data_IF_506289808137
#
_entry.id   IF_506289808137
#
_cell.length_a   1.000
_cell.length_b   1.000
_cell.length_c   1.000
_cell.angle_alpha   90.00
_cell.angle_beta   90.00
_cell.angle_gamma   90.00
#
_symmetry.space_group_name_H-M   'P 1'
#
loop_
_entity.id
_entity.type
_entity.pdbx_description
1 polymer ?
#
# COMPACT_ATOMS: atom_id res chain seq x y z
N UNK A 1 47.24 49.61 9.39
CA UNK A 1 45.81 50.37 8.24
C UNK A 1 44.35 49.04 8.73
N UNK A 2 43.33 49.71 8.28
CA UNK A 2 41.82 48.66 8.36
C UNK A 2 41.42 48.47 9.28
N UNK A 3 40.60 49.84 10.23
CA UNK A 3 39.62 49.59 11.05
C UNK A 3 38.36 49.01 10.34
N UNK A 4 37.75 47.64 10.99
CA UNK A 4 36.19 47.91 10.82
C UNK A 4 35.68 48.11 12.24
N UNK A 5 34.70 48.83 12.47
CA UNK A 5 33.71 48.94 14.01
C UNK A 5 32.25 48.15 14.08
N UNK A 6 32.15 47.24 14.76
CA UNK A 6 30.79 46.99 15.18
C UNK A 6 29.53 48.52 15.66
N UNK A 7 28.95 48.09 14.66
CA UNK A 7 28.54 49.69 15.35
C UNK A 7 26.70 48.88 15.30
N UNK A 8 26.09 48.79 16.45
CA UNK A 8 24.71 48.64 16.87
C UNK A 8 23.75 49.55 16.73
N UNK A 9 22.74 48.74 15.72
CA UNK A 9 21.71 50.30 15.87
C UNK A 9 20.39 49.51 15.93
N UNK A 10 19.74 49.58 17.02
CA UNK A 10 18.11 49.33 17.31
C UNK A 10 17.06 50.95 17.34
N UNK A 11 15.85 50.81 16.40
CA UNK A 11 15.17 51.64 16.57
C UNK A 11 14.02 51.17 16.84
N UNK A 12 13.00 51.99 18.32
CA UNK A 12 11.69 51.78 18.36
C UNK A 12 10.86 52.37 17.70
N UNK A 13 9.74 52.02 17.50
CA UNK A 13 8.80 52.54 16.68
C UNK A 13 7.57 52.12 17.49
N UNK A 14 6.17 52.45 17.77
CA UNK A 14 5.44 52.46 18.81
C UNK A 14 3.79 52.89 17.59
N UNK A 15 2.92 52.39 17.40
CA UNK A 15 2.00 52.88 17.30
C UNK A 15 0.61 52.55 18.01
N UNK A 16 -0.42 53.56 18.27
CA UNK A 16 -1.32 53.06 19.49
C UNK A 16 -2.65 54.16 18.82
N UNK A 17 -3.64 54.05 19.11
CA UNK A 17 -4.64 52.94 19.24
C UNK A 17 -6.04 52.81 18.23
N UNK A 18 -7.02 51.62 18.15
CA UNK A 18 -7.78 51.40 19.58
C UNK A 18 -8.71 50.45 19.10
N UNK A 19 -9.22 49.69 20.54
CA UNK A 19 -10.72 49.16 20.34
C UNK A 19 -11.64 49.51 21.40
N UNK A 20 -12.49 50.10 21.19
CA UNK A 20 -13.28 50.10 22.38
C UNK A 20 -14.65 48.96 22.54
N UNK A 21 -15.11 48.92 23.56
CA UNK A 21 -15.79 47.79 23.86
C UNK A 21 -17.19 48.38 23.81
N UNK A 22 -17.69 46.72 23.86
CA UNK A 22 -19.38 46.73 24.39
C UNK A 22 -20.68 47.57 24.53
N UNK A 23 -21.38 46.82 24.31
CA UNK A 23 -22.95 47.46 24.65
C UNK A 23 -23.92 46.70 24.36
N UNK A 24 -24.66 46.04 25.37
CA UNK A 24 -25.49 45.76 25.81
C UNK A 24 -26.99 46.14 26.16
N UNK A 25 -28.02 45.61 25.66
CA UNK A 25 -29.24 46.58 25.36
C UNK A 25 -30.07 45.40 25.47
N UNK A 26 -31.28 45.65 25.97
CA UNK A 26 -32.37 44.75 25.95
C UNK A 26 -33.92 44.61 25.48
N UNK A 27 -34.94 44.04 25.77
CA UNK A 27 -35.91 43.60 24.80
C UNK A 27 -37.27 44.03 25.43
N UNK A 28 -38.14 44.53 24.54
CA UNK A 28 -39.44 45.36 25.26
C UNK A 28 -40.42 43.83 25.16
N UNK A 29 -41.32 43.61 25.64
CA UNK A 29 -42.55 42.81 25.70
C UNK A 29 -43.83 43.74 26.31
N UNK A 30 -44.68 42.74 26.70
CA UNK A 30 -45.57 41.90 25.61
C UNK A 30 -46.83 42.17 25.23
N UNK A 31 -47.58 40.52 24.88
CA UNK A 31 -49.07 40.27 24.89
C UNK A 31 -49.97 41.23 24.14
N UNK A 32 -51.28 40.59 23.58
CA UNK A 32 -51.76 39.14 24.10
C UNK A 32 -52.84 38.36 23.36
N UNK A 33 -53.33 37.20 23.27
CA UNK A 33 -53.48 36.20 22.98
C UNK A 33 -54.74 35.85 22.61
N UNK A 34 -55.13 35.05 21.79
CA UNK A 34 -57.16 34.43 21.22
C UNK A 34 -57.49 34.23 20.29
N UNK A 35 -57.79 33.07 19.88
CA UNK A 35 -58.32 31.86 20.56
C UNK A 35 -57.89 30.60 19.30
N UNK A 36 -58.56 29.40 20.22
CA UNK A 36 -58.47 27.99 18.98
C UNK A 36 -59.75 28.06 18.07
N UNK A 37 -59.42 27.47 17.33
CA UNK A 37 -60.86 26.54 16.85
C UNK A 37 -60.50 25.30 15.89
N UNK A 38 -60.71 24.37 16.07
CA UNK A 38 -60.46 23.42 15.27
C UNK A 38 -61.87 23.06 14.44
N UNK A 39 -61.60 22.66 13.47
CA UNK A 39 -62.27 21.14 13.09
C UNK A 39 -62.55 20.62 11.49
N UNK A 40 -62.49 19.63 10.78
CA UNK A 40 -61.50 18.09 10.48
C UNK A 40 -61.71 18.35 9.06
N UNK A 41 -60.84 18.63 8.46
CA UNK A 41 -60.58 17.16 6.88
C UNK A 41 -59.06 16.86 6.79
N UNK A 42 -58.57 15.58 6.75
CA UNK A 42 -57.76 15.51 5.67
C UNK A 42 -57.29 13.61 5.94
N UNK A 43 -57.68 13.15 4.45
CA UNK A 43 -58.17 11.78 4.38
C UNK A 43 -56.28 11.14 4.48
N UNK A 44 -56.15 10.28 4.87
CA UNK A 44 -54.27 9.52 5.09
C UNK A 44 -54.40 8.87 3.66
N UNK A 45 -53.13 9.06 3.33
CA UNK A 45 -52.55 8.11 2.74
C UNK A 45 -50.86 7.60 3.35
N UNK A 46 -50.74 6.16 3.40
CA UNK A 46 -49.69 5.60 3.84
C UNK A 46 -48.65 6.07 4.66
N UNK A 47 -48.15 4.77 5.39
CA UNK A 47 -47.46 5.30 5.93
C UNK A 47 -45.61 4.97 5.33
N UNK A 48 -44.59 5.99 5.74
CA UNK A 48 -43.45 6.29 4.97
C UNK A 48 -43.06 4.57 5.16
N UNK A 49 -42.38 4.42 3.68
CA UNK A 49 -41.67 3.35 3.50
C UNK A 49 -40.61 3.45 4.11
N UNK A 50 -39.94 2.36 3.88
CA UNK A 50 -38.31 1.65 4.39
C UNK A 50 -37.63 2.14 3.18
N UNK A 51 -36.27 2.59 3.35
CA UNK A 51 -35.42 3.13 2.64
C UNK A 51 -35.09 1.37 1.52
N UNK A 52 -35.42 1.79 0.47
CA UNK A 52 -35.27 0.48 -0.54
C UNK A 52 -34.42 -0.28 -0.24
N UNK A 53 -34.62 -1.51 -0.15
CA UNK A 53 -33.22 -2.60 0.08
C UNK A 53 -32.23 -2.20 -1.07
N UNK A 54 -30.92 -2.64 -0.85
CA UNK A 54 -29.44 -2.50 -1.89
C UNK A 54 -29.92 -3.72 -2.83
N UNK A 55 -29.89 -3.86 -3.90
CA UNK A 55 -30.35 -4.69 -4.90
C UNK A 55 -29.03 -5.97 -4.15
N UNK A 56 -29.39 -7.09 -3.98
CA UNK A 56 -28.87 -8.07 -3.80
C UNK A 56 -27.89 -8.55 -4.12
N UNK A 57 -26.58 -8.78 -3.87
CA UNK A 57 -25.21 -9.52 -3.96
C UNK A 57 -25.70 -10.78 -4.68
N UNK A 58 -26.29 -10.84 -5.91
CA UNK A 58 -26.17 -12.13 -6.15
C UNK A 58 -25.43 -12.70 -7.58
N UNK A 59 -25.25 -14.09 -6.89
CA UNK A 59 -24.17 -14.50 -7.37
C UNK A 59 -22.82 -14.35 -7.05
N UNK A 60 -22.15 -15.31 -6.50
CA UNK A 60 -20.71 -15.32 -6.58
C UNK A 60 -19.93 -15.25 -8.13
N UNK A 61 -19.48 -14.69 -8.20
CA UNK A 61 -18.67 -15.11 -9.65
C UNK A 61 -17.52 -16.12 -9.80
N UNK A 62 -17.75 -17.01 -10.37
CA UNK A 62 -17.13 -18.34 -10.87
C UNK A 62 -15.51 -17.87 -10.55
N UNK A 63 -14.42 -18.49 -9.38
CA UNK A 63 -13.38 -18.46 -9.93
C UNK A 63 -12.85 -18.80 -10.93
N UNK A 64 -11.05 -18.18 -11.46
CA UNK A 64 -11.04 -17.92 -12.72
C UNK A 64 -10.28 -19.27 -12.49
N UNK A 65 -10.38 -20.01 -13.04
CA UNK A 65 -9.62 -21.37 -13.52
C UNK A 65 -8.48 -21.36 -14.27
N UNK A 66 -8.08 -20.34 -14.54
CA UNK A 66 -6.24 -19.81 -14.51
C UNK A 66 -5.78 -20.15 -13.61
N UNK A 67 -6.33 -19.46 -12.07
CA UNK A 67 -5.53 -18.99 -11.11
C UNK A 67 -5.50 -20.20 -10.52
N UNK A 68 -4.84 -21.64 -9.85
CA UNK A 68 -4.52 -22.47 -8.96
C UNK A 68 -3.77 -22.55 -8.10
N UNK A 69 -4.40 -22.89 -6.33
CA UNK A 69 -3.47 -23.23 -5.33
C UNK A 69 -2.37 -24.13 -5.42
N UNK A 70 -0.74 -23.37 -5.67
CA UNK A 70 0.09 -24.26 -5.70
C UNK A 70 0.71 -24.47 -4.31
N UNK A 71 0.78 -26.19 -3.91
CA UNK A 71 1.32 -27.07 -2.99
C UNK A 71 2.52 -26.23 -2.48
N UNK A 72 3.27 -26.16 -1.44
CA UNK A 72 4.02 -25.40 -0.82
C UNK A 72 4.11 -25.58 0.60
N UNK A 73 5.56 -25.29 1.28
CA UNK A 73 5.99 -25.64 2.68
C UNK A 73 4.58 -24.21 3.08
N UNK A 74 3.76 -25.11 4.04
CA UNK A 74 2.70 -24.74 4.87
C UNK A 74 3.49 -23.92 6.15
N UNK A 75 3.50 -22.39 6.52
CA UNK A 75 3.84 -21.86 7.53
C UNK A 75 3.04 -22.46 9.00
N UNK A 76 3.42 -21.66 9.75
CA UNK A 76 3.22 -22.66 11.58
C UNK A 76 2.26 -21.20 11.59
N UNK A 77 0.89 -21.92 12.28
CA UNK A 77 -0.05 -20.85 13.01
C UNK A 77 -0.79 -19.41 12.40
N UNK A 78 -0.52 -18.58 12.88
CA UNK A 78 -1.35 -17.64 11.92
C UNK A 78 -0.07 -16.75 11.31
N UNK A 79 -0.42 -16.61 9.87
CA UNK A 79 0.86 -16.72 9.07
C UNK A 79 -0.07 -16.18 7.76
N UNK A 80 0.79 -14.87 7.41
CA UNK A 80 0.75 -14.43 6.10
C UNK A 80 1.87 -14.15 5.05
N UNK A 81 1.50 -14.19 3.60
CA UNK A 81 2.91 -13.69 2.76
C UNK A 81 1.91 -12.80 2.00
N UNK A 82 3.51 -11.40 2.50
CA UNK A 82 2.84 -9.89 2.66
C UNK A 82 3.79 -9.45 0.72
N UNK A 83 4.57 -10.18 0.32
CA UNK A 83 5.52 -10.20 -1.17
C UNK A 83 5.85 -11.20 -1.67
N UNK A 84 6.56 -11.04 -2.83
CA UNK A 84 7.22 -12.15 -4.01
C UNK A 84 7.86 -11.44 -4.69
N UNK A 85 9.20 -12.17 -5.35
CA UNK A 85 9.65 -11.85 -6.16
C UNK A 85 9.93 -13.61 -6.76
N UNK A 86 10.78 -12.98 -7.93
CA UNK A 86 10.96 -14.27 -8.85
C UNK A 86 12.03 -13.77 -9.79
N UNK A 87 13.07 -14.65 -10.13
CA UNK A 87 14.16 -14.08 -11.13
C UNK A 87 14.07 -15.52 -11.89
N UNK A 88 13.06 -16.71 -12.39
CA UNK A 88 12.66 -17.35 -13.07
C UNK A 88 12.39 -18.77 -13.41
N UNK A 89 11.83 -19.42 -13.59
CA UNK A 89 10.92 -20.82 -13.42
C UNK A 89 11.52 -21.38 -11.99
N UNK A 90 12.46 -21.23 -11.85
CA UNK A 90 12.85 -22.34 -11.04
C UNK A 90 13.95 -21.42 -9.45
N UNK A 91 13.28 -20.07 -9.69
CA UNK A 91 13.95 -19.28 -8.37
C UNK A 91 13.20 -18.95 -8.50
N UNK A 92 12.02 -18.53 -7.09
CA UNK A 92 10.67 -17.09 -6.10
C UNK A 92 11.24 -17.16 -5.59
N UNK A 93 10.87 -16.03 -4.18
CA UNK A 93 10.99 -16.18 -2.85
C UNK A 93 9.80 -15.52 -2.48
N UNK A 94 9.17 -15.76 -1.65
CA UNK A 94 7.51 -15.51 -1.29
C UNK A 94 8.17 -15.16 0.35
N UNK A 95 7.57 -13.96 0.87
CA UNK A 95 7.98 -13.67 2.39
C UNK A 95 7.23 -12.95 3.58
N UNK A 96 7.22 -13.10 4.55
CA UNK A 96 6.09 -12.59 5.59
C UNK A 96 6.22 -12.78 7.26
N UNK A 97 5.65 -13.61 7.52
CA UNK A 97 5.40 -14.02 9.01
C UNK A 97 4.57 -15.03 9.31
N UNK A 98 5.13 -15.82 10.28
CA UNK A 98 4.11 -16.89 10.99
C UNK A 98 4.11 -17.29 12.32
N UNK A 99 3.09 -17.92 13.02
CA UNK A 99 2.81 -17.93 14.33
C UNK A 99 2.86 -16.91 15.03
N UNK A 100 1.92 -15.71 14.57
CA UNK A 100 1.08 -14.19 15.21
C UNK A 100 0.17 -14.37 16.17
N UNK A 101 0.06 -13.70 16.98
CA UNK A 101 -1.23 -13.95 18.24
C UNK A 101 -1.35 -12.00 18.49
N UNK A 102 -1.89 -12.01 19.57
CA UNK A 102 -2.63 -10.65 19.60
C UNK A 102 -1.53 -10.46 21.09
N UNK A 103 -0.98 -11.15 21.78
CA UNK A 103 0.03 -10.89 23.00
C UNK A 103 1.21 -10.90 22.36
N UNK A 104 1.39 -11.31 21.47
CA UNK A 104 3.36 -11.73 20.63
C UNK A 104 3.43 -11.45 19.47
N UNK A 105 4.38 -11.15 19.20
CA UNK A 105 4.72 -10.87 17.88
C UNK A 105 5.24 -12.14 16.91
N UNK A 106 4.81 -12.30 15.72
CA UNK A 106 5.24 -13.49 14.83
C UNK A 106 6.61 -13.68 14.59
N UNK A 107 6.85 -14.93 14.09
CA UNK A 107 8.15 -15.07 13.28
C UNK A 107 8.45 -14.76 12.26
N UNK A 108 9.50 -14.26 11.49
CA UNK A 108 9.65 -13.58 9.98
C UNK A 108 9.72 -15.28 9.12
N UNK A 109 8.80 -15.10 7.92
CA UNK A 109 8.95 -16.11 6.89
C UNK A 109 9.87 -15.79 6.14
N UNK A 110 10.29 -17.11 5.58
CA UNK A 110 10.79 -16.79 3.77
C UNK A 110 10.70 -18.30 3.12
N UNK A 111 10.26 -18.27 2.01
CA UNK A 111 9.38 -19.26 0.99
C UNK A 111 10.60 -19.11 0.01
N UNK A 112 11.62 -20.35 -0.61
CA UNK A 112 11.87 -20.45 -1.91
C UNK A 112 11.68 -21.33 -2.66
N UNK A 113 11.31 -21.11 -3.83
CA UNK A 113 10.72 -22.32 -4.83
C UNK A 113 11.56 -22.85 -5.71
N UNK A 114 12.14 -23.62 -5.97
CA UNK A 114 13.19 -23.83 -6.37
C UNK A 114 13.20 -24.83 -7.90
N UNK A 115 11.47 -24.40 -8.67
CA UNK A 115 11.70 -25.41 -9.38
C UNK A 115 10.68 -26.82 -9.77
N UNK A 116 10.24 -27.19 -8.55
CA UNK A 116 9.82 -28.11 -8.22
C UNK A 116 8.38 -28.10 -6.95
N UNK A 117 9.58 -27.70 -6.39
CA UNK A 117 7.97 -27.26 -4.53
C UNK A 117 8.68 -26.30 -3.77
N UNK A 118 8.02 -25.06 -3.34
CA UNK A 118 8.18 -24.49 -2.21
C UNK A 118 8.97 -24.73 -1.24
N UNK A 119 10.03 -24.22 -0.36
CA UNK A 119 10.81 -25.05 1.32
C UNK A 119 10.86 -23.73 1.98
N UNK A 120 10.51 -23.73 3.56
CA UNK A 120 11.26 -22.55 4.15
C UNK A 120 12.78 -22.77 4.16
N UNK A 121 13.18 -21.21 4.74
CA UNK A 121 14.62 -20.59 4.45
C UNK A 121 14.74 -20.01 5.85
N UNK A 122 15.10 -20.96 6.70
CA UNK A 122 15.57 -19.86 8.06
C UNK A 122 16.33 -18.78 8.11
N UNK A 123 16.00 -17.69 8.83
CA UNK A 123 16.34 -16.53 8.10
C UNK A 123 17.37 -15.89 9.80
N UNK A 124 17.99 -15.34 9.52
CA UNK A 124 18.60 -14.39 10.74
C UNK A 124 17.90 -14.08 11.77
N UNK A 125 17.93 -13.77 12.90
CA UNK A 125 16.93 -13.45 14.08
C UNK A 125 17.13 -12.21 14.18
N UNK A 126 15.38 -11.63 14.57
CA UNK A 126 15.79 -10.52 15.11
C UNK A 126 14.74 -9.39 13.77
N UNK A 127 14.03 -10.06 13.14
CA UNK A 127 12.78 -9.41 12.27
C UNK A 127 11.55 -9.98 13.17
N UNK A 128 10.27 -9.86 13.21
CA UNK A 128 9.18 -10.00 13.69
C UNK A 128 8.52 -10.60 12.14
N UNK A 129 8.05 -9.58 11.27
CA UNK A 129 7.74 -9.02 9.75
C UNK A 129 8.51 -8.78 9.00
N UNK A 130 8.55 -9.44 7.61
CA UNK A 130 8.69 -9.01 6.52
C UNK A 130 8.03 -8.44 5.80
N UNK A 131 8.37 -7.34 5.21
CA UNK A 131 7.48 -6.72 3.77
C UNK A 131 7.63 -6.45 2.93
N UNK A 132 8.87 -6.64 2.16
CA UNK A 132 9.28 -6.47 1.03
C UNK A 132 10.65 -7.29 0.51
N UNK A 133 10.37 -8.17 -0.50
CA UNK A 133 11.17 -8.89 -1.23
C UNK A 133 11.68 -8.81 -2.54
N UNK A 134 13.18 -8.25 -2.61
CA UNK A 134 13.41 -7.84 -4.47
C UNK A 134 14.95 -8.79 -4.50
N UNK A 135 14.70 -9.31 -5.84
CA UNK A 135 16.16 -10.07 -6.12
C UNK A 135 16.29 -9.61 -7.52
N UNK A 136 17.98 -9.66 -7.86
CA UNK A 136 18.27 -9.38 -9.49
C UNK A 136 18.60 -11.03 -9.39
N UNK A 137 18.85 -11.77 -8.81
CA UNK A 137 20.00 -13.17 -9.07
C UNK A 137 19.20 -14.16 -8.52
N UNK A 138 19.17 -15.57 -8.35
CA UNK A 138 18.95 -16.30 -7.68
C UNK A 138 20.46 -16.61 -6.11
N UNK A 139 21.33 -15.84 -6.36
CA UNK A 139 22.64 -15.40 -5.67
C UNK A 139 22.28 -13.88 -5.39
N UNK A 140 21.66 -12.87 -5.46
CA UNK A 140 21.39 -11.63 -4.94
C UNK A 140 19.57 -11.24 -4.90
N UNK A 141 19.41 -11.75 -3.56
CA UNK A 141 18.15 -11.32 -3.41
C UNK A 141 17.85 -10.71 -2.09
N UNK A 142 17.18 -9.68 -1.34
CA UNK A 142 17.04 -8.75 -0.60
C UNK A 142 15.60 -9.24 0.49
N UNK A 143 15.53 -8.99 1.37
CA UNK A 143 14.40 -8.88 2.33
C UNK A 143 14.55 -8.31 3.33
N UNK A 144 13.47 -7.39 3.58
CA UNK A 144 13.25 -6.36 4.73
C UNK A 144 11.56 -6.42 5.43
N UNK A 145 11.92 -6.20 6.44
CA UNK A 145 11.05 -5.91 7.22
C UNK A 145 11.53 -5.20 8.88
N UNK A 146 10.65 -5.45 9.69
CA UNK A 146 10.47 -4.75 10.82
C UNK A 146 10.87 -6.00 12.33
N UNK A 147 11.95 -5.24 12.80
CA UNK A 147 11.77 -6.06 14.70
C UNK A 147 11.94 -4.98 15.27
N UNK A 148 12.71 -4.90 16.21
CA UNK A 148 13.04 -4.01 17.29
C UNK A 148 12.95 -2.65 16.47
N UNK A 149 14.15 -2.51 15.41
CA UNK A 149 14.38 -1.79 14.28
C UNK A 149 14.17 -2.15 13.44
N UNK A 150 14.73 -1.28 11.89
CA UNK A 150 14.59 -1.86 10.34
C UNK A 150 15.39 -3.22 10.57
N UNK A 151 14.75 -4.19 9.35
CA UNK A 151 15.69 -5.37 9.31
C UNK A 151 15.58 -5.59 8.05
N UNK A 152 17.01 -5.83 7.55
CA UNK A 152 17.32 -6.27 6.24
C UNK A 152 18.06 -7.73 6.21
N UNK A 153 18.39 -8.40 5.18
CA UNK A 153 18.71 -9.75 4.85
C UNK A 153 19.10 -9.63 3.90
N UNK A 154 20.22 -10.31 3.11
CA UNK A 154 21.19 -9.96 1.84
C UNK A 154 21.28 -11.91 1.64
N UNK A 155 21.17 -12.78 0.36
CA UNK A 155 21.19 -13.98 0.10
C UNK A 155 22.54 -13.72 -0.75
N UNK A 156 22.74 -14.68 -0.52
CA UNK A 156 24.62 -14.66 -1.34
C UNK A 156 24.17 -16.25 -2.39
N UNK A 157 22.93 -16.74 -2.70
CA UNK A 157 23.19 -18.40 -3.30
C UNK A 157 23.03 -19.29 -2.09
N UNK A 158 23.40 -19.37 -1.20
CA UNK A 158 23.77 -19.84 -0.31
C UNK A 158 23.41 -19.64 0.95
N UNK A 159 23.20 -18.58 1.48
CA UNK A 159 22.95 -17.68 3.14
C UNK A 159 22.50 -16.55 2.99
N UNK A 160 21.53 -16.62 4.11
CA UNK A 160 21.70 -15.24 4.48
C UNK A 160 22.28 -14.50 5.38
N UNK A 161 22.50 -13.20 5.32
CA UNK A 161 23.34 -12.32 6.11
C UNK A 161 22.42 -11.19 6.66
N UNK A 162 22.59 -11.33 8.02
CA UNK A 162 21.99 -9.82 8.62
C UNK A 162 22.78 -8.37 7.81
N UNK A 163 21.83 -7.54 7.67
CA UNK A 163 22.61 -6.16 7.62
C UNK A 163 21.92 -5.11 8.02
N UNK A 164 22.75 -3.99 8.71
CA UNK A 164 22.15 -2.95 9.69
C UNK A 164 21.54 -1.76 9.04
N UNK A 165 20.91 -1.94 8.58
CA UNK A 165 20.16 -0.28 8.16
C UNK A 165 20.46 0.27 9.34
N UNK A 166 20.70 2.36 9.12
CA UNK A 166 21.05 3.41 10.26
C UNK A 166 22.18 3.04 11.30
N UNK A 167 22.56 2.04 11.58
CA UNK A 167 24.01 1.49 12.26
C UNK A 167 22.87 1.29 13.99
N UNK A 168 21.97 0.84 14.21
CA UNK A 168 20.89 0.29 15.36
C UNK A 168 20.05 1.41 16.00
N UNK A 169 19.60 2.42 15.07
CA UNK A 169 18.36 3.51 15.31
C UNK A 169 17.54 2.68 15.69
N UNK A 170 16.69 2.72 16.73
CA UNK A 170 15.20 2.56 17.26
C UNK A 170 13.89 3.42 16.44
N UNK A 171 13.09 2.96 15.97
CA UNK A 171 11.81 3.78 15.44
C UNK A 171 12.14 3.48 13.85
N UNK A 172 13.32 3.32 13.53
CA UNK A 172 13.56 3.32 11.85
C UNK A 172 12.70 1.91 11.17
N UNK A 173 11.85 1.54 9.98
CA UNK A 173 11.45 0.51 9.51
C UNK A 173 11.39 0.40 8.08
N UNK A 174 11.57 -0.95 7.55
CA UNK A 174 11.99 -1.00 5.94
C UNK A 174 10.87 -1.90 5.32
N UNK A 175 9.70 -0.91 4.54
CA UNK A 175 9.00 -1.73 3.80
C UNK A 175 8.67 -2.16 2.49
N UNK A 176 9.67 -1.48 1.69
CA UNK A 176 10.19 -1.75 -0.04
C UNK A 176 11.77 -2.12 -0.23
N UNK A 177 11.96 -2.94 -1.10
CA UNK A 177 13.58 -2.88 -1.43
C UNK A 177 13.24 -3.37 -3.39
N UNK A 178 14.37 -2.79 -3.83
CA UNK A 178 14.86 -3.10 -5.09
C UNK A 178 16.06 -3.26 -5.66
N UNK A 179 15.98 -3.70 -6.88
CA UNK A 179 17.59 -4.39 -7.58
C UNK A 179 17.67 -4.11 -8.83
N UNK A 180 18.60 -3.07 -9.25
CA UNK A 180 18.64 -2.79 -10.49
C UNK A 180 20.54 -2.73 -10.85
N UNK A 181 21.03 -3.49 -11.59
CA UNK A 181 22.74 -2.91 -11.85
C UNK A 181 23.73 -3.59 -10.73
N UNK A 182 23.42 -4.21 -10.29
CA UNK A 182 23.74 -4.29 -9.05
C UNK A 182 24.10 -3.44 -7.60
N UNK A 183 23.24 -2.45 -8.06
CA UNK A 183 22.88 -1.46 -6.78
C UNK A 183 21.68 -2.40 -6.00
N UNK A 184 20.77 -1.73 -4.69
CA UNK A 184 20.12 -1.77 -4.47
C UNK A 184 19.47 -0.72 -3.36
N UNK A 185 17.92 -0.31 -3.37
CA UNK A 185 17.47 1.04 -2.72
C UNK A 185 16.16 0.34 -1.90
N UNK A 186 16.04 0.90 -0.62
CA UNK A 186 15.45 0.34 0.21
C UNK A 186 14.67 1.49 0.86
N UNK A 187 13.43 1.60 0.58
CA UNK A 187 12.14 2.66 1.07
C UNK A 187 11.98 1.99 2.68
N UNK A 188 11.32 2.96 2.82
CA UNK A 188 10.96 2.76 4.65
C UNK A 188 10.29 4.16 5.35
N UNK A 189 10.61 3.99 6.32
CA UNK A 189 9.84 5.22 7.47
C UNK A 189 10.61 5.18 8.68
N UNK A 190 10.78 6.33 9.16
CA UNK A 190 11.51 6.57 10.52
C UNK A 190 10.40 8.65 10.85
N UNK A 191 11.11 8.54 11.96
CA UNK A 191 10.73 9.57 13.20
C UNK A 191 9.87 11.13 12.02
N UNK A 192 10.51 10.92 11.13
CA UNK A 192 10.37 12.32 10.17
C UNK A 192 10.03 12.52 8.98
N UNK A 193 9.26 11.16 8.85
CA UNK A 193 9.09 10.85 7.58
C UNK A 193 9.29 9.29 6.74
N UNK A 194 9.26 9.59 5.60
CA UNK A 194 10.03 8.30 4.27
C UNK A 194 11.67 8.96 4.40
N UNK A 195 11.93 7.35 4.30
CA UNK A 195 13.42 7.54 3.67
C UNK A 195 13.49 6.49 2.37
N UNK A 196 14.86 7.08 1.62
CA UNK A 196 15.19 5.71 1.03
C UNK A 196 16.73 5.78 1.44
N UNK A 197 17.19 4.29 1.46
CA UNK A 197 18.75 3.95 1.30
C UNK A 197 19.30 3.64 0.18
N UNK A 198 20.61 3.82 -0.50
CA UNK A 198 21.13 3.14 -1.28
C UNK A 198 22.48 1.43 -0.68
N UNK A 199 22.35 0.91 -0.93
CA UNK A 199 23.21 -0.01 -0.94
C UNK A 199 24.08 -0.15 -1.56
N UNK A 200 25.25 0.82 -1.93
CA UNK A 200 26.69 0.26 -2.10
C UNK A 200 27.77 0.33 -1.29
N UNK A 201 29.08 -0.55 -2.28
CA UNK A 201 30.16 -0.18 -1.16
C UNK A 201 30.08 -1.43 0.25
N UNK A 202 29.24 -2.19 0.29
CA UNK A 202 28.71 -2.42 1.34
C UNK A 202 28.37 -2.07 2.78
N UNK A 203 27.80 -0.78 2.30
CA UNK A 203 27.08 -0.08 3.44
C UNK A 203 25.97 0.91 2.88
N UNK A 204 25.08 1.02 3.68
CA UNK A 204 23.98 1.58 3.57
C UNK A 204 23.85 3.48 3.42
N UNK A 205 23.48 3.86 2.72
CA UNK A 205 23.76 5.52 2.98
C UNK A 205 22.33 6.32 2.63
N UNK A 206 21.99 6.80 3.20
CA UNK A 206 20.93 7.53 3.02
C UNK A 206 20.65 8.53 1.89
N UNK A 207 19.99 8.50 0.92
CA UNK A 207 19.98 9.16 -0.52
C UNK A 207 18.56 10.09 -0.79
N UNK A 208 17.43 9.92 0.25
CA UNK A 208 16.30 10.48 0.43
C UNK A 208 15.92 10.57 1.71
N UNK A 209 15.24 11.72 2.36
CA UNK A 209 14.63 12.03 3.52
C UNK A 209 13.32 12.62 3.21
N UNK A 210 12.46 12.06 2.85
CA UNK A 210 10.73 12.61 2.30
C UNK A 210 10.06 13.15 3.36
N UNK A 211 10.62 14.06 4.16
CA UNK A 211 9.23 14.55 5.14
C UNK A 211 8.08 15.29 4.26
N UNK A 212 7.25 15.01 5.16
CA UNK A 212 5.77 15.42 5.13
C UNK A 212 5.02 14.56 4.24
N UNK A 213 5.53 12.83 4.42
CA UNK A 213 4.63 11.51 4.59
C UNK A 213 5.15 10.48 4.54
N UNK A 214 4.68 9.55 4.23
CA UNK A 214 5.55 8.14 3.95
C UNK A 214 5.80 7.32 2.99
N UNK A 215 6.66 5.80 2.86
CA UNK A 215 6.70 5.68 1.26
C UNK A 215 7.06 3.92 2.46
N UNK A 216 5.90 3.61 1.06
CA UNK A 216 5.79 1.86 1.44
C UNK A 216 6.30 0.68 0.19
N UNK A 217 6.75 1.56 -0.75
CA UNK A 217 7.14 0.50 -1.72
C UNK A 217 8.11 1.56 -3.04
N UNK A 218 9.05 0.69 -3.49
CA UNK A 218 10.16 1.03 -4.69
C UNK A 218 10.50 0.24 -5.80
N UNK A 219 10.97 0.79 -6.41
CA UNK A 219 10.81 -0.03 -7.80
C UNK A 219 12.52 0.53 -8.69
N UNK A 220 13.27 0.14 -9.09
CA UNK A 220 14.34 0.16 -10.04
C UNK A 220 14.49 -0.15 -11.43
N UNK A 221 15.01 0.49 -12.15
CA UNK A 221 15.26 -0.06 -14.04
C UNK A 221 16.31 0.95 -14.50
N UNK A 222 17.34 0.25 -15.13
CA UNK A 222 17.54 1.06 -16.14
C UNK A 222 18.44 2.44 -15.72
N UNK A 223 18.95 2.51 -14.16
CA UNK A 223 19.43 3.84 -13.67
C UNK A 223 18.24 4.58 -13.57
N UNK A 224 17.12 3.99 -13.04
CA UNK A 224 16.00 4.83 -12.72
C UNK A 224 15.23 3.98 -11.86
N UNK A 225 14.45 5.07 -10.31
CA UNK A 225 14.41 4.29 -9.34
C UNK A 225 12.91 4.98 -8.96
N UNK A 226 12.17 4.68 -8.82
CA UNK A 226 10.97 5.18 -8.12
C UNK A 226 9.95 4.77 -7.29
N UNK A 227 9.52 5.78 -6.02
CA UNK A 227 9.32 5.13 -4.76
C UNK A 227 7.40 5.50 -4.32
N UNK A 228 6.98 5.17 -3.52
CA UNK A 228 5.66 6.07 -3.83
C UNK A 228 5.31 5.24 -1.93
N UNK A 229 4.19 5.81 -1.65
CA UNK A 229 3.31 5.85 -0.33
C UNK A 229 2.28 7.24 -0.04
N UNK A 230 2.33 7.72 0.61
CA UNK A 230 1.24 8.59 1.30
C UNK A 230 1.57 10.03 1.88
N UNK A 231 1.36 11.37 1.46
CA UNK A 231 1.71 12.27 1.95
C UNK A 231 0.79 12.63 3.72
N UNK A 232 1.24 13.31 4.57
CA UNK A 232 0.52 13.62 5.65
C UNK A 232 -0.62 14.46 5.01
N UNK A 233 -0.97 14.70 4.04
CA UNK A 233 -2.14 15.54 3.20
C UNK A 233 -3.28 14.58 2.79
N UNK A 234 -3.04 13.22 2.74
CA UNK A 234 -3.58 12.01 2.82
C UNK A 234 -3.73 11.93 0.66
N UNK A 235 -2.57 12.71 0.56
CA UNK A 235 -2.78 12.24 -1.28
C UNK A 235 -1.33 11.23 -1.68
N UNK A 236 -1.46 11.06 -2.57
CA UNK A 236 -0.49 9.86 -3.53
C UNK A 236 1.26 10.94 -3.47
N UNK A 237 2.15 10.37 -2.97
CA UNK A 237 3.54 10.82 -3.03
C UNK A 237 4.12 9.76 -3.43
N UNK A 238 4.94 10.63 -4.51
CA UNK A 238 5.70 9.59 -5.62
C UNK A 238 7.09 10.60 -5.45
N UNK A 239 8.21 10.11 -5.96
CA UNK A 239 9.71 9.91 -5.75
C UNK A 239 10.38 9.09 -6.78
N UNK A 240 10.78 9.91 -7.92
CA UNK A 240 11.89 9.68 -9.06
C UNK A 240 13.42 10.47 -8.61
N UNK A 241 14.32 9.29 -8.69
CA UNK A 241 15.32 9.68 -9.05
C UNK A 241 16.55 8.78 -9.97
N UNK A 242 17.72 9.31 -9.98
CA UNK A 242 18.70 8.65 -10.81
C UNK A 242 19.88 8.00 -10.19
N UNK A 243 20.69 7.05 -11.19
CA UNK A 243 21.49 6.49 -10.10
C UNK A 243 22.77 7.65 -10.06
N UNK A 244 22.62 8.90 -10.64
CA UNK A 244 23.58 9.90 -10.19
C UNK A 244 23.52 10.43 -9.29
N UNK A 245 22.14 10.23 -8.44
CA UNK A 245 22.06 10.42 -6.68
C UNK A 245 21.03 11.91 -7.18
N UNK A 246 20.18 11.96 -7.97
CA UNK A 246 19.34 13.31 -7.99
C UNK A 246 18.06 12.63 -7.95
N UNK A 247 16.95 13.18 -7.10
CA UNK A 247 15.67 12.71 -6.38
C UNK A 247 14.86 14.22 -6.33
N UNK A 248 13.42 14.07 -7.23
CA UNK A 248 12.83 15.14 -7.03
C UNK A 248 11.12 14.43 -6.95
N UNK A 249 10.32 14.80 -6.06
CA UNK A 249 9.32 14.18 -5.82
C UNK A 249 8.42 15.05 -7.53
N UNK A 250 7.59 13.53 -8.15
CA UNK A 250 6.98 14.06 -9.30
C UNK A 250 5.67 14.78 -9.16
N UNK A 251 5.03 15.93 -9.62
CA UNK A 251 4.16 16.33 -9.99
C UNK A 251 2.98 15.20 -10.05
N UNK A 252 1.59 14.81 -9.12
CA UNK A 252 0.45 14.39 -9.18
C UNK A 252 -0.75 14.96 -8.81
N UNK A 253 -1.54 14.07 -9.72
CA UNK A 253 -2.73 14.77 -10.08
C UNK A 253 -3.21 14.63 -8.51
N UNK A 254 -4.07 15.60 -7.75
CA UNK A 254 -4.62 16.24 -6.52
C UNK A 254 -5.77 14.96 -6.25
N UNK A 255 -5.50 14.02 -5.25
CA UNK A 255 -6.50 13.12 -5.41
C UNK A 255 -6.43 12.92 -3.87
N UNK A 256 -7.78 13.63 -2.88
CA UNK A 256 -7.70 13.74 -1.71
C UNK A 256 -8.31 12.66 -1.22
N UNK A 257 -7.42 11.85 -0.24
CA UNK A 257 -7.46 10.34 0.65
C UNK A 257 -6.83 9.42 -0.22
N UNK A 258 -6.11 9.55 -0.95
CA UNK A 258 -5.34 8.60 -2.08
C UNK A 258 -4.23 8.32 -1.56
N UNK A 259 -3.98 6.52 -1.39
CA UNK A 259 -2.04 6.46 -0.96
C UNK A 259 -2.11 5.45 -2.06
N UNK A 260 -0.74 4.96 -2.03
CA UNK A 260 0.20 4.31 -3.16
C UNK A 260 0.89 3.04 -2.37
N UNK A 261 0.39 2.17 -2.54
CA UNK A 261 0.61 0.59 -1.94
C UNK A 261 2.04 -0.33 -2.78
N UNK A 262 1.87 0.11 -4.27
CA UNK A 262 2.79 -0.66 -4.98
C UNK A 262 3.03 0.69 -6.01
N UNK A 263 4.61 0.05 -6.82
CA UNK A 263 4.60 0.90 -8.65
C UNK A 263 5.63 -0.41 -8.75
N UNK A 264 5.55 -0.21 -10.22
CA UNK A 264 6.26 -1.25 -10.56
C UNK A 264 6.66 -0.50 -12.07
N UNK A 265 7.92 -0.50 -12.51
CA UNK A 265 8.76 0.11 -13.84
C UNK A 265 8.93 -0.93 -15.19
N UNK A 266 7.82 -0.36 -16.13
CA UNK A 266 8.18 -1.07 -17.07
C UNK A 266 9.24 -0.60 -18.04
N UNK A 267 9.70 0.71 -18.31
CA UNK A 267 10.75 1.72 -18.18
C UNK A 267 10.99 2.70 -17.69
N UNK A 268 11.78 3.95 -18.18
CA UNK A 268 11.30 4.98 -17.44
C UNK A 268 10.84 6.08 -17.90
N UNK A 269 9.49 5.91 -18.89
CA UNK A 269 8.54 6.33 -19.48
C UNK A 269 7.44 5.70 -19.57
N UNK A 270 7.06 4.43 -18.77
CA UNK A 270 6.22 3.85 -18.22
C UNK A 270 6.20 2.67 -17.36
N UNK A 271 5.30 3.85 -16.09
CA UNK A 271 5.32 3.24 -14.69
C UNK A 271 4.03 3.15 -14.60
N UNK A 272 3.30 2.52 -13.61
CA UNK A 272 2.49 1.98 -13.04
C UNK A 272 2.33 2.19 -11.43
N UNK A 273 1.22 2.85 -10.47
CA UNK A 273 1.51 2.78 -9.18
C UNK A 273 0.44 2.70 -9.17
N UNK A 274 -0.11 1.51 -7.61
CA UNK A 274 -1.26 1.53 -7.25
C UNK A 274 -1.50 1.16 -6.02
N UNK A 275 -2.85 1.73 -5.20
CA UNK A 275 -3.36 1.72 -3.78
C UNK A 275 -4.87 2.04 -3.83
N UNK A 276 -5.09 2.72 -3.20
CA UNK A 276 -6.68 3.25 -2.94
C UNK A 276 -6.98 4.45 -2.70
N UNK A 277 -8.05 4.88 -2.59
CA UNK A 277 -8.55 6.42 -2.11
C UNK A 277 -9.45 5.80 -0.65
N UNK A 278 -9.17 6.57 0.33
CA UNK A 278 -9.99 6.39 1.46
C UNK A 278 -11.15 7.53 1.91
N UNK A 279 -12.01 7.17 3.38
CA UNK A 279 -12.63 8.48 3.47
C UNK A 279 -11.51 9.67 4.55
N UNK A 280 -12.26 10.49 4.14
CA UNK A 280 -10.69 11.97 4.95
C UNK A 280 -12.15 13.15 5.29
N UNK A 281 -11.28 14.13 5.77
CA UNK A 281 -11.93 15.37 6.22
C UNK A 281 -12.36 16.02 4.48
N UNK A 282 -11.29 15.75 3.53
CA UNK A 282 -11.40 16.22 2.54
C UNK A 282 -12.02 15.16 1.76
N UNK A 283 -12.77 14.04 2.15
CA UNK A 283 -13.48 13.14 0.85
C UNK A 283 -14.24 12.59 2.01
N UNK A 284 -15.76 12.89 2.48
CA UNK A 284 -16.30 12.04 3.64
C UNK A 284 -17.47 11.11 2.55
N UNK A 285 -17.49 11.55 1.78
CA UNK A 285 -18.59 10.52 0.41
C UNK A 285 -17.52 9.26 0.49
N UNK A 286 -16.76 8.61 0.16
CA UNK A 286 -16.24 7.57 0.09
C UNK A 286 -16.56 6.38 1.19
N UNK A 287 -17.40 5.72 1.55
CA UNK A 287 -17.68 4.93 2.12
C UNK A 287 -17.55 3.21 2.55
N UNK A 288 -16.25 3.77 1.50
CA UNK A 288 -15.53 2.29 1.09
C UNK A 288 -14.10 2.68 0.43
N UNK A 289 -13.33 2.03 0.68
CA UNK A 289 -11.88 2.13 -0.04
C UNK A 289 -12.36 1.96 -1.70
N UNK A 290 -11.61 2.82 -2.61
CA UNK A 290 -11.70 2.68 -3.63
C UNK A 290 -10.94 2.42 -4.35
N UNK A 291 -10.59 1.48 -5.82
CA UNK A 291 -9.11 1.69 -5.91
C UNK A 291 -8.15 3.03 -6.93
N UNK A 292 -6.97 2.70 -6.61
CA UNK A 292 -6.30 3.96 -7.15
C UNK A 292 -4.97 2.77 -8.26
N UNK A 293 -5.10 3.62 -9.10
CA UNK A 293 -4.15 3.71 -10.35
C UNK A 293 -3.59 4.45 -10.86
N UNK A 294 -2.16 4.64 -11.00
CA UNK A 294 -1.79 5.98 -11.19
C UNK A 294 -0.88 5.12 -12.58
N UNK A 295 -0.94 5.85 -13.60
CA UNK A 295 0.01 5.63 -15.25
C UNK A 295 1.24 7.13 -15.28
N UNK A 296 2.28 6.79 -15.54
CA UNK A 296 3.19 7.26 -15.59
C UNK A 296 3.67 7.48 -17.00
N UNK A 297 3.43 8.44 -18.34
CA UNK A 297 3.78 8.47 -20.05
C UNK A 297 4.86 8.92 -20.56
N UNK A 298 5.95 8.58 -19.53
CA UNK A 298 7.30 9.65 -19.78
C UNK A 298 7.18 10.90 -19.33
N UNK A 299 6.28 12.15 -19.25
CA UNK A 299 6.25 13.22 -18.83
C UNK A 299 5.40 13.82 -17.67
N UNK A 300 4.00 12.94 -17.81
CA UNK A 300 3.51 13.68 -16.04
C UNK A 300 2.79 11.71 -15.62
N UNK A 301 2.15 12.26 -14.44
CA UNK A 301 1.15 10.83 -13.83
C UNK A 301 -0.46 11.18 -14.42
N UNK A 302 -1.20 10.34 -14.68
CA UNK A 302 -2.60 10.13 -14.53
C UNK A 302 -3.49 9.45 -14.28
N UNK A 303 -4.29 9.32 -13.94
CA UNK A 303 -5.55 8.19 -13.00
C UNK A 303 -6.17 7.62 -14.14
N UNK A 304 -6.15 6.08 -14.30
CA UNK A 304 -6.50 5.25 -14.74
C UNK A 304 -7.90 4.59 -14.21
N UNK A 305 -8.68 4.50 -15.32
CA UNK A 305 -10.06 3.69 -14.99
C UNK A 305 -10.00 2.05 -15.01
N UNK A 306 -10.33 1.18 -14.37
CA UNK A 306 -10.43 0.11 -13.98
C UNK A 306 -11.69 -1.19 -13.66
N UNK A 307 -12.12 -1.69 -13.98
CA UNK A 307 -13.79 -2.46 -13.62
C UNK A 307 -14.06 -2.70 -12.45
N UNK A 308 -13.60 -2.54 -11.23
CA UNK A 308 -13.73 -2.62 -10.06
C UNK A 308 -13.53 -0.92 -9.27
N UNK A 309 -15.17 -0.71 -8.59
CA UNK A 309 -15.03 0.08 -7.96
C UNK A 309 -15.09 0.38 -5.98
N UNK A 310 -14.70 -0.47 -5.87
CA UNK A 310 -14.47 -0.69 -4.32
C UNK A 310 -14.20 -1.52 -3.75
N UNK A 311 -12.98 -1.37 -3.29
CA UNK A 311 -11.69 -2.49 -2.88
C UNK A 311 -10.31 -1.55 -2.60
N UNK A 312 -9.42 -2.47 -2.08
CA UNK A 312 -7.85 -1.90 -1.99
C UNK A 312 -6.86 -2.63 -2.75
N UNK A 313 -5.89 -2.35 -4.14
CA UNK A 313 -4.90 -2.43 -4.61
C UNK A 313 -3.75 -2.71 -4.32
N UNK A 314 -3.31 -3.95 -3.97
CA UNK A 314 -2.10 -4.30 -3.11
C UNK A 314 -0.73 -4.56 -4.12
N UNK A 315 -1.15 -5.47 -5.29
CA UNK A 315 0.35 -5.23 -6.22
C UNK A 315 0.04 -5.08 -7.58
N UNK A 316 1.29 -4.78 -8.06
CA UNK A 316 1.72 -4.65 -9.54
C UNK A 316 2.71 -4.80 -10.11
N UNK A 317 2.20 -5.90 -11.22
CA UNK A 317 3.35 -6.56 -12.06
C UNK A 317 3.40 -6.46 -13.57
N UNK A 318 4.43 -6.60 -14.89
CA UNK A 318 3.95 -6.43 -16.18
C UNK A 318 5.11 -7.66 -16.79
N UNK A 319 4.41 -8.54 -17.12
CA UNK A 319 4.75 -9.06 -18.49
C UNK A 319 5.81 -8.35 -19.47
N UNK A 320 4.79 -7.30 -20.10
CA UNK A 320 5.33 -6.57 -20.96
C UNK A 320 4.36 -5.08 -21.10
N UNK A 321 4.43 -4.14 -21.92
CA UNK A 321 3.88 -2.61 -21.67
C UNK A 321 2.18 -2.73 -22.17
N UNK A 322 1.55 -3.94 -23.00
CA UNK A 322 0.40 -4.86 -23.01
C UNK A 322 0.06 -6.09 -22.23
N UNK A 323 0.97 -6.25 -21.06
CA UNK A 323 0.34 -7.66 -20.27
C UNK A 323 1.18 -7.29 -18.86
N UNK A 324 -0.18 -6.75 -17.80
CA UNK A 324 0.35 -5.75 -17.11
C UNK A 324 -0.97 -6.14 -16.04
N UNK A 325 -0.12 -7.09 -14.84
CA UNK A 325 -1.34 -7.47 -13.85
C UNK A 325 -0.95 -6.45 -12.45
N UNK A 326 -2.30 -6.57 -12.25
CA UNK A 326 -2.46 -5.89 -10.63
C UNK A 326 -3.31 -6.54 -9.58
N UNK A 327 -2.93 -7.13 -8.16
CA UNK A 327 -3.17 -7.81 -7.43
C UNK A 327 -3.97 -7.16 -6.30
N UNK A 328 -5.44 -6.99 -5.68
CA UNK A 328 -6.05 -6.72 -4.51
C UNK A 328 -7.00 -7.44 -4.14
N UNK A 329 -7.83 -6.81 -3.74
CA UNK A 329 -9.41 -7.05 -3.12
C UNK A 329 -10.25 -6.66 -3.84
N UNK A 330 -11.64 -7.09 -3.85
CA UNK A 330 -12.67 -6.55 -4.43
C UNK A 330 -13.77 -6.44 -3.09
N UNK A 331 -14.80 -5.51 -2.07
CA UNK A 331 -15.54 -5.68 -1.20
C UNK A 331 -17.13 -6.05 -1.98
N UNK A 332 -16.80 -6.30 -3.24
CA UNK A 332 -18.42 -7.02 -3.73
C UNK A 332 -18.10 -8.63 -4.19
N UNK A 333 -16.87 -9.20 -3.70
CA UNK A 333 -16.60 -9.99 -3.82
C UNK A 333 -15.24 -11.20 -2.91
N UNK A 334 -15.70 -10.65 -1.72
CA UNK A 334 -15.15 -11.29 -0.15
C UNK A 334 -14.96 -12.62 -0.61
N UNK A 335 -13.44 -13.32 0.61
CA UNK A 335 -13.13 -14.31 -0.03
C UNK A 335 -12.59 -14.66 -1.19
N UNK A 336 -11.88 -14.08 -2.10
CA UNK A 336 -11.71 -14.17 -3.02
C UNK A 336 -10.49 -13.02 -3.47
N UNK A 337 -9.02 -13.28 -3.95
CA UNK A 337 -8.12 -12.46 -4.04
C UNK A 337 -8.62 -12.28 -5.69
N UNK A 338 -8.69 -10.40 -5.56
CA UNK A 338 -8.63 -9.66 -7.19
C UNK A 338 -7.81 -10.13 -7.70
N UNK A 339 -7.50 -9.62 -9.19
CA UNK A 339 -6.35 -9.82 -10.15
C UNK A 339 -7.06 -8.94 -11.38
N UNK A 340 -6.62 -8.01 -11.78
CA UNK A 340 -6.72 -7.07 -12.97
C UNK A 340 -5.63 -6.90 -13.95
N UNK A 341 -6.42 -7.55 -15.06
CA UNK A 341 -5.51 -7.78 -15.68
C UNK A 341 -5.61 -6.48 -17.42
N UNK A 342 -4.56 -6.23 -18.09
CA UNK A 342 -4.38 -5.18 -19.34
C UNK A 342 -4.22 -5.60 -20.14
N UNK A 343 -4.68 -6.43 -21.45
CA UNK A 343 -4.47 -6.87 -22.27
C UNK A 343 -3.40 -5.84 -23.61
N UNK A 344 -3.04 -4.71 -23.25
CA UNK A 344 -2.83 -3.48 -24.19
C UNK A 344 -3.46 -3.10 -24.91
N UNK A 345 -4.89 -3.06 -24.72
CA UNK A 345 -6.48 -2.41 -24.72
C UNK A 345 -7.20 -2.01 -23.74
N UNK A 346 -7.73 -2.96 -23.01
CA UNK A 346 -8.89 -2.88 -22.37
C UNK A 346 -8.36 -3.77 -20.55
N UNK A 347 -9.29 -3.31 -20.03
CA UNK A 347 -8.55 -3.85 -18.47
C UNK A 347 -10.07 -5.10 -18.57
N UNK A 348 -9.71 -6.04 -17.47
CA UNK A 348 -10.50 -7.50 -17.13
C UNK A 348 -9.94 -7.58 -15.73
N UNK A 349 -11.04 -8.25 -15.16
CA UNK A 349 -10.90 -8.72 -13.90
C UNK A 349 -11.29 -10.37 -13.72
N UNK A 350 -10.37 -10.84 -13.39
CA UNK A 350 -9.99 -12.55 -12.71
C UNK A 350 -10.17 -12.17 -10.98
N UNK A 351 -10.80 -13.22 -10.73
CA UNK A 351 -10.43 -13.60 -9.18
C UNK A 351 -9.98 -15.25 -9.34
N UNK A 352 -9.36 -15.24 -7.98
CA UNK A 352 -8.73 -16.03 -7.69
C UNK A 352 -9.75 -17.63 -6.71
N UNK A 353 -9.04 -18.45 -6.53
CA UNK A 353 -9.64 -19.63 -5.50
C UNK A 353 -11.30 -19.23 -4.63
N UNK A 354 -12.06 -19.34 -4.82
CA UNK A 354 -12.77 -18.88 -3.51
C UNK A 354 -12.62 -19.88 -2.48
N UNK A 355 -11.87 -18.92 -0.78
CA UNK A 355 -11.24 -19.78 -0.15
C UNK A 355 -12.54 -19.67 1.38
N UNK A 356 -13.17 -18.98 1.18
CA UNK A 356 -14.08 -18.83 1.91
C UNK A 356 -16.25 -18.52 1.28
N UNK A 357 -16.64 -19.28 0.77
CA UNK A 357 -18.18 -19.06 0.63
C UNK A 357 -18.98 -18.65 1.83
N UNK A 358 -19.54 -17.42 1.71
CA UNK A 358 -20.51 -16.39 2.69
C UNK A 358 -21.86 -16.82 2.71
N UNK A 359 -22.28 -17.42 3.17
CA UNK A 359 -23.75 -17.82 3.70
C UNK A 359 -24.62 -16.27 3.09
N UNK A 360 -26.05 -16.72 2.51
CA UNK A 360 -26.92 -15.22 2.26
C UNK A 360 -27.53 -15.56 3.47
N UNK A 361 -27.38 -14.21 3.99
CA UNK A 361 -28.00 -13.63 5.22
C UNK A 361 -26.97 -13.46 6.43
N UNK A 362 -25.65 -13.59 6.36
CA UNK A 362 -24.71 -13.83 7.15
C UNK A 362 -24.55 -11.91 7.13
N UNK A 363 -24.28 -11.30 8.23
CA UNK A 363 -23.41 -10.40 8.18
C UNK A 363 -21.70 -10.48 7.79
N UNK A 364 -21.53 -9.41 6.94
CA UNK A 364 -19.73 -8.99 6.52
C UNK A 364 -18.99 -9.28 7.54
N UNK A 365 -18.22 -10.16 7.61
CA UNK A 365 -17.04 -10.05 9.00
C UNK A 365 -15.76 -9.67 8.24
N UNK A 366 -15.07 -8.81 8.70
CA UNK A 366 -13.24 -8.39 8.01
C UNK A 366 -12.47 -9.52 9.36
N UNK A 367 -12.93 -10.11 9.65
CA UNK A 367 -11.71 -11.28 10.54
C UNK A 367 -11.70 -12.29 9.45
N UNK A 368 -12.40 -12.88 8.79
CA UNK A 368 -12.82 -13.57 7.17
C UNK A 368 -11.74 -13.44 6.01
N UNK A 369 -12.25 -12.35 5.87
CA UNK A 369 -11.69 -11.93 4.21
C UNK A 369 -10.24 -11.83 3.83
N UNK A 370 -10.36 -11.77 2.56
CA UNK A 370 -8.48 -11.62 1.98
C UNK A 370 -7.75 -10.70 2.44
N UNK A 371 -6.43 -10.78 3.06
CA UNK A 371 -6.00 -9.76 3.20
C UNK A 371 -4.76 -8.97 2.55
N UNK A 372 -3.69 -8.73 2.54
CA UNK A 372 -2.40 -8.36 1.74
C UNK A 372 -2.09 -9.12 0.07
N UNK A 373 -2.45 -8.91 -0.99
CA UNK A 373 -2.21 -9.41 -1.96
C UNK A 373 -1.15 -9.29 -2.74
N UNK A 374 0.29 -9.62 -2.93
CA UNK A 374 1.43 -9.54 -3.44
C UNK A 374 1.15 -10.79 -5.14
N UNK A 375 2.08 -9.70 -5.72
CA UNK A 375 1.88 -10.39 -7.55
C UNK A 375 3.41 -10.22 -8.19
N UNK A 376 4.06 -11.52 -8.61
CA UNK A 376 4.87 -11.07 -9.25
C UNK A 376 4.83 -12.30 -10.60
N UNK A 377 5.84 -11.42 -12.15
CA UNK A 377 5.93 -11.84 -13.26
C UNK A 377 6.64 -13.28 -12.96
N UNK A 378 7.36 -14.24 -13.40
CA UNK A 378 8.00 -15.29 -13.52
C UNK A 378 8.64 -15.03 -15.01
N UNK A 379 10.14 -14.29 -14.65
CA UNK A 379 10.83 -13.88 -15.81
C UNK A 379 10.91 -15.23 -17.05
N UNK A 380 11.37 -15.14 -18.29
CA UNK A 380 11.63 -15.98 -18.82
C UNK A 380 10.34 -17.01 -19.15
N UNK A 381 9.16 -16.40 -18.81
CA UNK A 381 7.79 -17.09 -18.83
C UNK A 381 6.40 -15.80 -19.16
N UNK A 382 5.53 -16.26 -19.77
CA UNK A 382 4.21 -15.81 -19.52
C UNK A 382 3.45 -16.14 -18.02
N UNK A 383 3.69 -17.07 -17.21
CA UNK A 383 3.63 -17.16 -15.81
C UNK A 383 3.60 -15.99 -14.63
N UNK A 384 2.67 -16.49 -13.62
CA UNK A 384 2.52 -15.37 -12.49
C UNK A 384 2.64 -16.37 -11.02
N UNK A 385 3.35 -15.56 -9.81
CA UNK A 385 3.08 -15.83 -8.47
C UNK A 385 2.22 -14.73 -8.27
N UNK A 386 1.35 -15.44 -7.13
CA UNK A 386 0.19 -14.62 -6.66
C UNK A 386 1.12 -15.28 -5.03
N UNK A 387 0.50 -14.13 -3.78
CA UNK A 387 0.79 -14.34 -2.52
C UNK A 387 0.13 -13.71 -1.56
N UNK A 388 -0.58 -14.45 -0.51
CA UNK A 388 -1.48 -13.75 0.16
C UNK A 388 -1.62 -13.83 1.78
N UNK A 389 -2.83 -13.41 2.56
CA UNK A 389 -3.60 -14.17 3.68
C UNK A 389 -4.48 -14.55 3.31
N UNK A 390 -5.60 -15.18 4.09
CA UNK A 390 -7.07 -15.21 4.60
C UNK A 390 -7.09 -14.83 5.34
N UNK A 391 -8.48 -14.74 6.47
CA UNK A 391 -9.10 -13.37 7.38
C UNK A 391 -7.50 -12.68 7.98
N UNK A 392 -7.96 -12.12 9.34
CA UNK A 392 -7.46 -11.47 10.04
C UNK A 392 -7.04 -11.67 11.35
N UNK A 393 -6.11 -11.34 12.35
CA UNK A 393 -5.81 -11.89 13.64
C UNK A 393 -5.24 -13.30 13.66
N UNK A 394 -6.10 -13.64 14.66
CA UNK A 394 -6.20 -15.31 15.39
C UNK A 394 -6.20 -16.58 14.35
N UNK A 395 -7.28 -16.62 13.18
CA UNK A 395 -7.41 -17.03 12.34
C UNK A 395 -5.92 -16.99 11.21
N UNK A 396 -5.35 -16.51 10.67
CA UNK A 396 -5.07 -15.67 9.57
C UNK A 396 -4.03 -16.90 8.92
N UNK A 397 -4.51 -17.40 7.67
CA UNK A 397 -3.99 -18.46 7.16
C UNK A 397 -3.20 -17.56 5.67
N UNK A 398 -2.41 -17.86 5.35
CA UNK A 398 -1.43 -17.51 4.12
C UNK A 398 -1.90 -18.81 2.57
N UNK A 399 -1.90 -17.83 1.96
CA UNK A 399 -1.67 -18.68 0.23
C UNK A 399 -0.92 -18.31 -1.12
N UNK A 400 -0.72 -19.49 -1.50
CA UNK A 400 0.28 -19.92 -2.61
C UNK A 400 -0.63 -20.01 -3.66
N UNK A 401 -0.61 -18.57 -5.06
CA UNK A 401 -1.25 -19.05 -6.06
C UNK A 401 -0.38 -18.70 -7.35
N UNK A 402 -0.45 -19.88 -8.54
CA UNK A 402 -0.26 -19.48 -9.62
C UNK A 402 -0.99 -19.78 -10.69
N UNK A 403 -0.60 -18.40 -11.93
CA UNK A 403 -1.27 -18.66 -13.20
C UNK A 403 -0.60 -19.26 -14.29
#
# INVERSE_FOLDING_TARGET
>A
MGNLRVITVAVLGMSLTAACGAGRAAAPTPAPSRTVSQDPSSQSPASPQSPAASPAATGAVAASAAWATAEGARLSGNAALLDVAATGPRDAWAIGYQDSAEDREGSPAALRWDGSRWREVALPAGAFHLKGVGASGPDDVWVVGNGRNAFAAHWNGQSWTRQRPFGVTEDYRLDGVATDGGKSWFAGNGPTGGVILEWKEREFHNVLNAAGGTLGAITARAGHVWAVGVSERRTPLIWHGTDDGTWDNTETPEIPGGGLNRIWQISPSDVWAVGEITAGPDNPEVRYAQPLVLHWDGSRWTRVEVPVSRGTLHGVTAIGPGDLWISGIDAAHAGQPLFLHFDGRRWSREYGPLFRAYAEGQQYDETDDVGRVGVARVPGTGTLWAVGSLGTGDDEASFLLRR
#
